data_IF_447720773441
#
_entry.id   IF_447720773441
#
_cell.length_a   1.000
_cell.length_b   1.000
_cell.length_c   1.000
_cell.angle_alpha   90.00
_cell.angle_beta   90.00
_cell.angle_gamma   90.00
#
_symmetry.space_group_name_H-M   'P 1'
#
loop_
_entity.id
_entity.type
_entity.pdbx_description
1 polymer ?
#
# COMPACT_ATOMS: atom_id res chain seq x y z
N UNK A 1 -1.73 -51.89 -3.27
CA UNK A 1 -2.00 -51.51 -4.16
C UNK A 1 -3.14 -49.96 -4.44
N UNK A 2 -1.82 -49.07 -4.36
CA UNK A 2 -2.61 -47.40 -4.55
C UNK A 2 -2.65 -47.25 -5.38
N UNK A 3 -4.30 -47.17 -5.91
CA UNK A 3 -4.24 -46.28 -7.45
C UNK A 3 -4.73 -44.99 -6.91
N UNK A 4 -3.75 -44.30 -7.30
CA UNK A 4 -3.95 -42.81 -7.29
C UNK A 4 -4.45 -42.26 -8.59
N UNK A 5 -6.11 -42.06 -8.55
CA UNK A 5 -6.66 -41.41 -9.59
C UNK A 5 -6.13 -39.73 -9.54
N UNK A 6 -5.85 -39.29 -10.74
CA UNK A 6 -4.76 -38.02 -10.90
C UNK A 6 -6.07 -37.42 -11.45
N UNK A 7 -6.71 -36.76 -10.24
CA UNK A 7 -7.93 -35.57 -11.25
C UNK A 7 -6.77 -34.61 -12.11
N UNK A 8 -7.51 -34.95 -13.56
CA UNK A 8 -7.24 -34.17 -14.32
C UNK A 8 -8.51 -32.89 -13.82
N UNK A 9 -8.08 -31.43 -13.93
CA UNK A 9 -8.86 -30.91 -13.88
C UNK A 9 -10.25 -30.47 -14.91
N UNK A 10 -11.32 -30.45 -14.77
CA UNK A 10 -12.41 -30.57 -15.70
C UNK A 10 -11.88 -29.47 -16.31
N UNK A 11 -12.81 -29.20 -17.43
CA UNK A 11 -12.56 -28.24 -18.64
C UNK A 11 -13.32 -26.97 -18.64
N UNK A 12 -13.94 -26.42 -17.26
CA UNK A 12 -14.11 -25.29 -16.68
C UNK A 12 -13.45 -25.08 -15.70
N UNK A 13 -12.28 -25.80 -15.03
CA UNK A 13 -11.63 -25.14 -13.92
C UNK A 13 -10.93 -23.99 -14.90
N UNK A 14 -10.29 -24.28 -16.03
CA UNK A 14 -9.00 -23.79 -16.46
C UNK A 14 -9.29 -22.36 -16.45
N UNK A 15 -10.81 -21.78 -16.84
CA UNK A 15 -10.83 -20.51 -17.04
C UNK A 15 -11.29 -19.87 -15.80
N UNK A 16 -12.08 -20.51 -14.81
CA UNK A 16 -11.70 -19.88 -12.98
C UNK A 16 -10.26 -19.89 -12.59
N UNK A 17 -9.62 -20.95 -12.94
CA UNK A 17 -7.81 -20.95 -12.33
C UNK A 17 -7.46 -19.56 -13.29
N UNK A 18 -7.60 -19.72 -14.35
CA UNK A 18 -6.90 -18.31 -15.43
C UNK A 18 -7.30 -16.88 -14.41
N UNK A 19 -8.67 -16.66 -14.15
CA UNK A 19 -9.08 -15.56 -14.00
C UNK A 19 -8.44 -15.00 -11.95
N UNK A 20 -8.24 -16.70 -11.38
CA UNK A 20 -7.68 -15.72 -10.00
C UNK A 20 -6.51 -15.86 -10.14
N UNK A 21 -5.70 -16.49 -11.19
CA UNK A 21 -3.87 -15.91 -11.46
C UNK A 21 -3.85 -14.50 -11.86
N UNK A 22 -4.73 -13.99 -12.68
CA UNK A 22 -5.28 -12.82 -13.27
C UNK A 22 -5.29 -11.59 -11.99
N UNK A 23 -5.97 -11.98 -11.53
CA UNK A 23 -6.27 -10.97 -9.90
C UNK A 23 -5.35 -11.13 -9.29
N UNK A 24 -4.53 -12.18 -8.73
CA UNK A 24 -3.90 -12.20 -7.95
C UNK A 24 -2.06 -11.62 -8.53
N UNK A 25 -2.05 -11.86 -9.67
CA UNK A 25 -1.18 -10.53 -10.39
C UNK A 25 -1.48 -9.03 -9.76
N UNK A 26 -2.66 -9.03 -10.30
CA UNK A 26 -3.03 -7.39 -9.73
C UNK A 26 -2.93 -7.07 -8.26
N UNK A 27 -3.56 -8.15 -7.56
CA UNK A 27 -3.22 -7.76 -6.30
C UNK A 27 -1.87 -7.53 -5.83
N UNK A 28 -0.44 -8.34 -6.24
CA UNK A 28 0.92 -8.35 -6.08
C UNK A 28 0.93 -7.01 -6.27
N UNK A 29 0.80 -6.60 -7.37
CA UNK A 29 1.21 -5.15 -7.86
C UNK A 29 0.78 -4.05 -7.16
N UNK A 30 -0.93 -4.13 -6.39
CA UNK A 30 -1.04 -2.52 -5.53
C UNK A 30 -0.36 -3.22 -4.26
N UNK A 31 -0.10 -4.56 -3.78
CA UNK A 31 0.72 -4.89 -2.62
C UNK A 31 2.11 -4.51 -2.48
N UNK A 32 2.77 -4.60 -3.55
CA UNK A 32 4.08 -3.86 -3.62
C UNK A 32 4.54 -2.60 -3.98
N UNK A 33 3.38 -1.41 -4.24
CA UNK A 33 2.94 0.06 -4.71
C UNK A 33 3.86 0.03 -6.04
N UNK A 34 3.79 -0.88 -6.69
CA UNK A 34 4.22 -0.65 -8.41
C UNK A 34 2.45 -0.11 -8.84
N UNK A 35 2.06 1.03 -8.80
CA UNK A 35 0.84 1.49 -9.47
C UNK A 35 0.59 1.50 -10.78
N UNK A 36 1.86 1.69 -11.77
CA UNK A 36 1.70 2.36 -12.74
C UNK A 36 1.68 1.01 -13.60
N UNK A 37 2.44 -0.15 -13.38
CA UNK A 37 2.49 -1.47 -13.63
C UNK A 37 1.27 -2.09 -13.45
N UNK A 38 0.52 -1.87 -12.09
CA UNK A 38 -1.11 -2.03 -11.70
C UNK A 38 -1.84 -1.75 -12.98
N UNK A 39 -1.72 -0.34 -13.44
CA UNK A 39 -2.90 0.41 -14.31
C UNK A 39 -2.63 -0.17 -15.84
N UNK A 40 -1.33 -0.68 -16.21
CA UNK A 40 -0.74 -1.10 -17.77
C UNK A 40 -0.64 -2.82 -17.55
N UNK A 41 -1.10 -3.09 -16.56
CA UNK A 41 -1.48 -4.64 -16.40
C UNK A 41 -2.93 -4.61 -16.82
N UNK A 42 -3.58 -4.18 -16.40
CA UNK A 42 -5.29 -3.74 -16.05
C UNK A 42 -6.02 -3.87 -17.56
N UNK A 43 -5.19 -2.68 -17.83
CA UNK A 43 -5.69 -2.23 -19.46
C UNK A 43 -4.78 -2.87 -20.90
N UNK A 44 -4.25 -4.51 -20.20
CA UNK A 44 -3.37 -4.96 -21.20
C UNK A 44 -4.36 -6.61 -21.86
N UNK A 45 -5.48 -6.68 -21.22
CA UNK A 45 -5.68 -7.83 -21.62
C UNK A 45 -7.41 -7.71 -21.37
N UNK A 46 -8.10 -8.06 -22.35
CA UNK A 46 -10.00 -7.95 -22.36
C UNK A 46 -10.45 -8.64 -20.65
N UNK A 47 -9.65 -10.11 -20.49
CA UNK A 47 -10.16 -10.60 -19.54
C UNK A 47 -9.77 -9.90 -18.28
N UNK A 48 -9.10 -9.10 -18.29
CA UNK A 48 -9.24 -8.04 -16.65
C UNK A 48 -10.13 -7.16 -16.37
N UNK A 49 -10.70 -6.35 -18.20
CA UNK A 49 -11.71 -5.88 -17.91
C UNK A 49 -12.93 -6.27 -17.18
N UNK A 50 -13.11 -7.33 -17.76
CA UNK A 50 -14.40 -8.48 -17.73
C UNK A 50 -14.27 -8.86 -16.35
N UNK A 51 -13.69 -9.09 -15.72
CA UNK A 51 -13.28 -9.60 -14.09
C UNK A 51 -14.01 -8.36 -13.38
N UNK A 52 -13.65 -6.80 -13.41
CA UNK A 52 -13.91 -5.67 -12.73
C UNK A 52 -15.32 -5.02 -13.43
N UNK A 53 -15.86 -5.22 -14.36
CA UNK A 53 -16.88 -4.77 -14.95
C UNK A 53 -18.37 -4.48 -14.11
N UNK A 54 -18.38 -5.81 -13.58
CA UNK A 54 -19.37 -5.83 -12.17
C UNK A 54 -19.30 -5.13 -11.28
N UNK A 55 -18.00 -4.60 -11.12
CA UNK A 55 -17.74 -4.12 -9.32
C UNK A 55 -17.81 -2.32 -9.94
N UNK A 56 -18.69 -2.20 -9.32
CA UNK A 56 -19.12 -0.86 -9.50
C UNK A 56 -18.24 0.05 -8.72
N UNK A 57 -17.19 1.62 -9.43
CA UNK A 57 -16.63 2.30 -8.50
C UNK A 57 -14.97 1.42 -8.47
N UNK A 58 -14.93 0.05 -9.05
CA UNK A 58 -13.47 -0.46 -8.67
C UNK A 58 -12.27 0.00 -8.66
N UNK A 59 -12.05 0.90 -9.88
CA UNK A 59 -10.99 2.10 -10.40
C UNK A 59 -11.16 3.35 -9.09
N UNK A 60 -12.12 3.29 -9.19
CA UNK A 60 -12.29 4.94 -8.20
C UNK A 60 -11.75 4.58 -6.46
N UNK A 61 -11.92 3.57 -6.55
CA UNK A 61 -11.55 2.95 -5.24
C UNK A 61 -10.52 2.90 -4.66
N UNK A 62 -9.61 1.81 -5.91
CA UNK A 62 -8.31 1.86 -6.30
C UNK A 62 -7.68 3.02 -6.20
N UNK A 63 -8.30 4.04 -6.76
CA UNK A 63 -7.01 5.44 -6.76
C UNK A 63 -7.38 6.14 -5.13
N UNK A 64 -8.06 5.71 -4.45
CA UNK A 64 -8.64 6.33 -2.87
C UNK A 64 -7.61 5.57 -2.21
N UNK A 65 -7.34 4.07 -2.59
CA UNK A 65 -6.68 3.64 -1.75
C UNK A 65 -5.22 4.10 -1.81
N UNK A 66 -4.66 3.71 -3.03
CA UNK A 66 -3.27 4.24 -3.50
C UNK A 66 -3.21 5.80 -2.77
N UNK A 67 -4.28 7.31 -3.12
CA UNK A 67 -3.68 8.33 -2.44
C UNK A 67 -3.80 8.26 -0.71
N UNK A 68 -4.37 7.12 -0.62
CA UNK A 68 -4.42 6.91 1.22
C UNK A 68 -2.91 6.56 1.49
N UNK A 69 -2.23 4.86 0.69
CA UNK A 69 -1.34 4.67 0.93
C UNK A 69 -0.18 5.65 0.37
N UNK A 70 -0.15 6.47 0.18
CA UNK A 70 1.08 7.76 -0.46
C UNK A 70 0.80 8.92 0.68
N UNK A 71 -0.45 9.23 1.37
CA UNK A 71 -0.74 10.32 2.04
C UNK A 71 -0.08 9.99 3.30
N UNK A 72 0.81 8.73 3.91
CA UNK A 72 0.84 8.27 5.44
C UNK A 72 2.55 8.32 4.66
N UNK A 73 3.17 8.25 3.55
CA UNK A 73 4.40 8.23 3.74
C UNK A 73 5.10 9.25 2.59
N UNK A 74 4.62 10.25 2.21
CA UNK A 74 5.14 11.28 1.11
C UNK A 74 4.22 12.72 2.17
N UNK A 75 5.29 13.73 1.46
CA UNK A 75 4.94 15.27 2.04
C UNK A 75 4.79 15.79 0.64
N UNK A 76 5.44 15.36 -0.17
CA UNK A 76 5.87 16.15 -1.87
C UNK A 76 6.01 15.40 -2.54
N UNK A 77 5.11 15.17 -3.42
CA UNK A 77 5.25 14.25 -4.89
C UNK A 77 5.39 15.08 -6.02
N UNK A 78 5.56 14.45 -7.54
CA UNK A 78 6.22 15.29 -8.66
C UNK A 78 4.80 15.12 -9.20
N UNK A 79 3.70 15.55 -9.84
CA UNK A 79 3.05 15.70 -10.44
C UNK A 79 2.71 14.56 -11.41
N UNK A 80 3.66 14.31 -12.35
CA UNK A 80 4.04 13.06 -13.00
C UNK A 80 4.09 12.00 -12.68
N UNK A 81 4.71 11.67 -11.50
CA UNK A 81 4.72 10.35 -11.01
C UNK A 81 3.47 10.29 -10.49
N UNK A 82 2.64 10.98 -9.25
CA UNK A 82 1.34 10.71 -9.07
C UNK A 82 0.46 10.40 -10.47
N UNK A 83 0.39 11.42 -11.59
CA UNK A 83 -0.45 10.55 -12.63
C UNK A 83 -0.18 9.35 -12.96
N UNK A 84 0.92 8.79 -13.02
CA UNK A 84 1.16 7.66 -13.62
C UNK A 84 0.60 6.44 -12.45
N UNK A 85 1.28 6.92 -11.43
CA UNK A 85 0.33 6.22 -9.95
C UNK A 85 -0.93 6.04 -9.67
N UNK A 86 -2.16 6.85 -10.40
CA UNK A 86 -3.34 6.86 -10.23
C UNK A 86 -4.14 6.77 -11.53
N UNK A 87 -2.69 6.92 -12.58
CA UNK A 87 -3.52 6.02 -14.09
C UNK A 87 -4.26 7.50 -14.62
N UNK A 88 -4.23 8.41 -13.98
CA UNK A 88 -4.95 9.53 -14.39
C UNK A 88 -4.13 10.94 -15.07
N UNK A 89 -4.66 11.86 -16.01
CA UNK A 89 -4.36 13.09 -16.06
C UNK A 89 -4.99 14.13 -16.56
N UNK A 90 -4.55 15.35 -16.62
CA UNK A 90 -5.73 16.51 -16.84
C UNK A 90 -6.19 17.27 -16.34
N UNK A 91 -7.52 17.12 -16.61
CA UNK A 91 -8.75 17.83 -15.81
C UNK A 91 -9.00 16.98 -14.19
N UNK A 92 -9.12 15.65 -14.71
CA UNK A 92 -9.35 14.70 -14.10
C UNK A 92 -9.19 14.10 -12.67
N UNK A 93 -7.16 14.30 -13.12
CA UNK A 93 -6.24 14.49 -12.07
C UNK A 93 -6.61 15.70 -10.78
N UNK A 94 -6.55 16.97 -11.61
CA UNK A 94 -6.96 18.34 -10.20
C UNK A 94 -8.12 18.22 -9.52
N UNK A 95 -9.12 17.45 -10.51
CA UNK A 95 -10.75 17.18 -9.42
C UNK A 95 -10.21 16.27 -8.07
N UNK A 96 -9.87 15.02 -8.67
CA UNK A 96 -9.43 14.07 -7.85
C UNK A 96 -8.50 14.67 -6.74
N UNK A 97 -7.57 15.26 -6.92
CA UNK A 97 -6.28 15.48 -6.04
C UNK A 97 -6.77 16.71 -5.17
N UNK A 98 -7.69 17.30 -5.94
CA UNK A 98 -8.09 18.90 -4.74
C UNK A 98 -9.45 18.52 -4.18
N UNK A 99 -9.90 17.89 -4.68
CA UNK A 99 -11.72 17.46 -3.99
C UNK A 99 -11.42 16.17 -3.60
N UNK A 100 -11.13 15.21 -4.07
CA UNK A 100 -11.03 13.69 -3.44
C UNK A 100 -9.82 13.59 -2.00
N UNK A 101 -9.06 14.41 -2.50
CA UNK A 101 -8.11 13.99 -1.16
C UNK A 101 -7.83 15.50 -0.91
N UNK A 102 -8.20 16.47 -1.13
CA UNK A 102 -8.04 17.64 -0.38
C UNK A 102 -6.04 18.01 -0.05
N UNK A 103 -5.42 17.99 -1.44
CA UNK A 103 -4.16 18.27 -1.25
C UNK A 103 -3.75 19.43 -2.37
N UNK A 104 -3.25 20.09 -2.11
CA UNK A 104 -2.21 21.39 -3.14
C UNK A 104 -1.88 20.95 -4.06
N UNK A 105 -1.79 21.43 -5.08
CA UNK A 105 -1.05 21.50 -6.30
C UNK A 105 -0.08 22.73 -6.65
N UNK A 106 1.23 22.81 -6.41
CA UNK A 106 1.99 24.02 -6.85
C UNK A 106 2.94 23.64 -7.94
N UNK A 107 2.57 24.25 -9.06
CA UNK A 107 3.48 23.86 -9.84
C UNK A 107 3.09 22.77 -10.61
N UNK A 108 4.65 21.98 -10.35
CA UNK A 108 4.80 20.75 -10.66
C UNK A 108 4.90 19.90 -9.71
N UNK A 109 4.32 20.12 -8.77
CA UNK A 109 4.55 19.17 -7.14
C UNK A 109 3.28 19.31 -6.62
N UNK A 110 2.78 18.18 -6.11
CA UNK A 110 1.52 18.07 -5.23
C UNK A 110 2.03 17.65 -3.53
N UNK A 111 1.64 18.74 -2.50
CA UNK A 111 1.71 19.00 -1.42
C UNK A 111 0.19 18.34 -1.15
N UNK A 112 1.28 17.30 -0.05
CA UNK A 112 0.51 16.26 1.04
C UNK A 112 0.08 17.37 2.22
N UNK A 113 -0.96 17.20 3.02
CA UNK A 113 -1.09 17.66 4.55
C UNK A 113 -0.40 16.70 5.33
N UNK A 114 0.29 17.70 6.51
CA UNK A 114 1.10 16.52 7.66
C UNK A 114 0.10 16.16 8.18
N UNK A 115 0.13 14.69 8.21
CA UNK A 115 -0.23 13.28 9.14
C UNK A 115 0.66 12.83 9.96
N UNK A 116 -0.02 12.56 11.36
CA UNK A 116 0.86 11.97 12.49
C UNK A 116 1.71 10.36 11.41
N UNK A 117 1.23 10.38 10.63
CA UNK A 117 2.07 9.04 9.69
C UNK A 117 3.38 9.86 8.96
N UNK A 118 2.73 10.79 8.60
CA UNK A 118 3.55 11.23 7.90
C UNK A 118 4.57 12.87 8.45
N UNK A 119 4.48 12.81 9.66
CA UNK A 119 4.99 13.77 10.54
C UNK A 119 6.63 13.15 11.13
N UNK A 120 7.67 13.29 10.51
CA UNK A 120 8.93 13.26 10.82
C UNK A 120 9.32 13.65 12.25
N UNK A 121 8.72 12.70 13.36
CA UNK A 121 9.05 12.84 14.52
C UNK A 121 10.18 12.19 14.92
N UNK A 122 11.38 12.60 14.98
CA UNK A 122 12.46 12.68 15.76
C UNK A 122 12.35 12.02 16.67
N UNK A 123 12.68 10.93 17.27
CA UNK A 123 12.12 9.86 18.65
C UNK A 123 13.59 10.11 18.79
N UNK A 124 13.62 11.31 19.73
CA UNK A 124 14.72 11.00 21.33
C UNK A 124 14.60 10.21 21.43
N UNK A 125 15.25 9.33 21.82
CA UNK A 125 15.55 8.21 22.75
C UNK A 125 16.14 8.54 23.85
N UNK A 126 15.58 9.36 25.09
CA UNK A 126 16.23 9.49 25.94
C UNK A 126 15.79 8.58 27.75
N UNK A 127 16.73 7.63 27.80
CA UNK A 127 16.48 6.73 28.39
C UNK A 127 16.79 7.09 30.03
N UNK A 128 14.68 7.54 30.57
CA UNK A 128 14.44 7.64 32.28
C UNK A 128 15.22 6.74 32.81
N UNK A 129 16.08 6.70 33.33
CA UNK A 129 16.47 5.32 34.18
C UNK A 129 16.17 6.07 35.50
N UNK A 130 15.33 5.31 36.34
CA UNK A 130 15.24 5.66 37.62
C UNK A 130 16.19 5.17 38.60
N UNK A 131 16.68 5.60 39.64
CA UNK A 131 17.71 5.16 40.17
C UNK A 131 17.05 3.94 40.91
N UNK A 132 15.62 4.14 41.07
CA UNK A 132 15.16 2.38 41.73
C UNK A 132 15.22 1.16 40.96
N UNK A 133 15.51 1.79 40.04
CA UNK A 133 16.50 0.43 38.91
C UNK A 133 17.05 -0.17 38.94
N UNK A 134 18.46 0.44 39.19
CA UNK A 134 19.79 -0.07 39.86
C UNK A 134 19.83 -0.38 41.52
N UNK A 135 18.54 -0.45 42.12
CA UNK A 135 18.57 -0.57 43.96
C UNK A 135 18.70 -2.55 43.89
N UNK A 136 18.76 -3.24 43.38
CA UNK A 136 19.28 -4.73 43.20
C UNK A 136 20.73 -4.86 43.01
N UNK A 137 22.00 -3.94 41.83
CA UNK A 137 22.74 -3.91 41.66
C UNK A 137 23.32 -3.72 42.77
N UNK A 138 22.99 -2.51 43.09
CA UNK A 138 23.87 -1.42 44.10
C UNK A 138 23.74 -2.60 45.66
N UNK A 139 22.61 -3.10 46.24
CA UNK A 139 22.24 -4.22 46.86
C UNK A 139 23.27 -5.05 46.80
N UNK A 140 22.92 -5.71 46.12
CA UNK A 140 24.24 -7.32 45.58
C UNK A 140 25.69 -6.67 46.04
N UNK A 141 26.08 -5.68 45.51
CA UNK A 141 27.39 -4.90 45.24
C UNK A 141 27.77 -4.77 47.23
N UNK A 142 26.53 -4.70 47.83
CA UNK A 142 27.27 -4.39 49.09
C UNK A 142 26.13 -5.75 50.08
N UNK A 143 25.67 -6.80 49.66
CA UNK A 143 25.98 -7.72 50.65
C UNK A 143 27.23 -8.51 50.85
N UNK A 144 27.82 -8.57 52.04
CA UNK A 144 28.93 -9.52 52.09
C UNK A 144 28.74 -11.05 52.22
N UNK A 145 29.47 -11.78 51.22
CA UNK A 145 29.39 -13.10 51.55
C UNK A 145 29.34 -13.41 53.34
N UNK A 146 28.28 -14.20 53.86
CA UNK A 146 28.27 -14.74 54.91
C UNK A 146 29.15 -15.46 55.07
#
# INVERSE_FOLDING_TARGET
PASASSALPAAGDAPLSEAVQKLNVLNNLLAQASYAAFWSTLDSDDLYADLIADVAGFEELIRIRIALTISQSVREIERSVLESWLGMQGEAFNKFVNGVCGWGIEGTVVKVPMNKENEAKGTIVRENVKMEQFSRVIRRAYEQPA
#
